data_IF_289861928826
#
_entry.id   IF_289861928826
#
_cell.length_a   1.000
_cell.length_b   1.000
_cell.length_c   1.000
_cell.angle_alpha   90.00
_cell.angle_beta   90.00
_cell.angle_gamma   90.00
#
_symmetry.space_group_name_H-M   'P 1'
#
loop_
_entity.id
_entity.type
_entity.pdbx_description
1 polymer ?
#
# COMPACT_ATOMS: atom_id res chain seq x y z
N UNK A 1 8.49 12.88 -29.48
CA UNK A 1 7.44 13.64 -30.43
C UNK A 1 6.56 12.40 -31.11
N UNK A 2 5.48 11.74 -30.65
CA UNK A 2 5.04 11.06 -31.97
C UNK A 2 2.97 11.81 -31.51
N UNK A 3 2.54 11.60 -32.36
CA UNK A 3 1.28 12.39 -32.22
C UNK A 3 0.24 11.41 -32.28
N UNK A 4 -0.68 10.87 -31.42
CA UNK A 4 -1.68 9.92 -30.93
C UNK A 4 -2.42 9.84 -32.61
N UNK A 5 -2.78 9.03 -33.03
CA UNK A 5 -3.88 8.80 -34.00
C UNK A 5 -4.91 8.49 -33.47
N UNK A 6 -5.54 9.64 -33.58
CA UNK A 6 -7.43 9.72 -33.68
C UNK A 6 -8.33 8.68 -34.31
N UNK A 7 -8.29 7.50 -33.61
CA UNK A 7 -9.42 6.64 -33.50
C UNK A 7 -9.52 5.96 -32.23
N UNK A 8 -9.74 6.36 -31.07
CA UNK A 8 -9.77 5.79 -29.90
C UNK A 8 -10.95 5.31 -30.06
N UNK A 9 -11.09 4.09 -29.24
CA UNK A 9 -12.23 3.37 -29.08
C UNK A 9 -11.73 3.72 -27.50
N UNK A 10 -12.35 3.79 -26.57
CA UNK A 10 -12.22 4.31 -25.41
C UNK A 10 -11.45 3.13 -24.54
N UNK A 11 -9.89 3.26 -24.61
CA UNK A 11 -9.06 2.40 -23.88
C UNK A 11 -9.55 1.66 -22.45
N UNK A 12 -10.55 0.84 -22.42
CA UNK A 12 -11.05 0.13 -21.31
C UNK A 12 -9.67 -0.58 -20.20
N UNK A 13 -9.81 -0.03 -19.06
CA UNK A 13 -9.14 -0.96 -18.18
C UNK A 13 -8.80 -2.46 -17.83
N UNK A 14 -8.22 -2.80 -17.69
CA UNK A 14 -7.70 -4.17 -17.55
C UNK A 14 -9.13 -4.82 -16.46
N UNK A 15 -9.77 -4.25 -15.75
CA UNK A 15 -10.20 -4.78 -15.06
C UNK A 15 -11.71 -3.76 -15.17
N UNK A 16 -11.99 -3.89 -16.22
CA UNK A 16 -13.09 -2.97 -16.70
C UNK A 16 -14.72 -3.44 -16.53
N UNK A 17 -14.61 -4.54 -16.76
CA UNK A 17 -15.48 -6.25 -16.71
C UNK A 17 -15.75 -6.38 -15.41
N UNK A 18 -15.17 -6.34 -14.47
CA UNK A 18 -15.17 -6.38 -13.12
C UNK A 18 -16.17 -5.29 -11.82
N UNK A 19 -17.37 -5.81 -11.17
CA UNK A 19 -17.75 -5.04 -10.14
C UNK A 19 -17.09 -5.29 -9.05
N UNK A 20 -16.78 -4.70 -8.39
CA UNK A 20 -16.55 -4.82 -6.53
C UNK A 20 -17.20 -4.46 -5.76
N UNK A 21 -18.36 -4.90 -5.09
CA UNK A 21 -18.71 -4.18 -3.92
C UNK A 21 -17.46 -4.79 -2.05
N UNK A 22 -17.06 -2.93 -2.17
CA UNK A 22 -16.30 -2.39 -0.76
C UNK A 22 -16.51 -2.63 0.24
N UNK A 23 -16.83 -3.87 0.75
CA UNK A 23 -17.43 -3.65 2.68
C UNK A 23 -16.36 -3.21 3.44
N UNK A 24 -15.30 -3.09 2.86
CA UNK A 24 -13.75 -2.97 4.09
C UNK A 24 -13.80 -1.34 4.71
N UNK A 25 -12.87 -1.30 5.44
CA UNK A 25 -12.67 -0.09 6.43
C UNK A 25 -11.33 0.17 6.46
N UNK A 26 -10.89 1.16 7.01
CA UNK A 26 -9.55 1.44 7.54
C UNK A 26 -8.98 1.52 6.15
N UNK A 27 -7.85 0.65 6.04
CA UNK A 27 -6.41 0.57 4.98
C UNK A 27 -6.24 -0.90 4.28
N UNK A 28 -6.46 -1.91 4.48
CA UNK A 28 -5.93 -2.95 4.06
C UNK A 28 -6.90 -3.46 2.81
N UNK A 29 -7.88 -3.80 2.80
CA UNK A 29 -8.79 -3.93 2.57
C UNK A 29 -9.25 -2.26 1.81
N UNK A 30 -9.33 -1.41 1.70
CA UNK A 30 -9.52 -0.45 1.02
C UNK A 30 -8.15 0.01 -0.11
N UNK A 31 -7.29 -0.12 0.16
CA UNK A 31 -5.73 -0.26 -0.25
C UNK A 31 -6.09 -1.51 -1.60
N UNK A 32 -6.26 -2.70 -1.64
CA UNK A 32 -6.77 -3.66 -2.25
C UNK A 32 -8.14 -3.68 -3.31
N UNK A 33 -9.21 -2.30 -2.85
CA UNK A 33 -9.91 -2.18 -3.77
C UNK A 33 -9.75 -1.49 -5.02
N UNK A 34 -8.60 0.01 -4.08
CA UNK A 34 -8.11 0.84 -5.28
C UNK A 34 -6.98 0.86 -6.02
N UNK A 35 -6.53 -1.02 -5.81
CA UNK A 35 -5.60 -0.70 -7.01
C UNK A 35 -6.71 -1.57 -7.89
N UNK A 36 -7.39 -2.37 -7.42
CA UNK A 36 -8.43 -2.68 -8.32
C UNK A 36 -9.46 -1.80 -9.53
N UNK A 37 -9.98 -0.49 -8.45
CA UNK A 37 -9.89 0.66 -9.17
C UNK A 37 -9.18 1.30 -10.57
N UNK A 38 -7.85 1.44 -10.04
CA UNK A 38 -6.86 2.34 -10.83
C UNK A 38 -6.86 1.18 -12.36
N UNK A 39 -6.93 -0.35 -12.02
CA UNK A 39 -6.83 -1.41 -13.04
C UNK A 39 -8.21 -1.47 -13.66
N UNK A 40 -9.30 -0.48 -13.25
CA UNK A 40 -10.47 0.00 -13.78
C UNK A 40 -11.83 -0.73 -13.44
N UNK A 41 -11.68 -1.39 -12.28
CA UNK A 41 -13.07 -1.97 -11.89
C UNK A 41 -13.79 -1.20 -11.39
N UNK A 42 -15.11 -1.62 -11.69
CA UNK A 42 -16.31 -0.57 -10.96
C UNK A 42 -16.37 -0.98 -9.43
N UNK A 43 -15.81 0.05 -8.68
CA UNK A 43 -15.94 -0.47 -7.46
C UNK A 43 -17.11 0.48 -5.90
N UNK A 44 -17.56 0.04 -5.75
CA UNK A 44 -18.66 0.27 -5.43
C UNK A 44 -18.23 0.46 -3.50
N UNK A 45 -18.18 1.51 -3.13
CA UNK A 45 -17.68 1.40 -1.48
C UNK A 45 -18.85 1.44 -0.22
N UNK A 46 -19.04 0.48 -0.27
CA UNK A 46 -20.27 0.76 0.98
C UNK A 46 -20.11 1.64 2.44
N UNK A 47 -20.69 2.71 3.04
CA UNK A 47 -20.56 3.45 4.46
C UNK A 47 -21.37 3.42 5.04
N UNK A 48 -21.32 3.98 6.41
CA UNK A 48 -22.26 4.01 7.12
C UNK A 48 -23.05 5.59 6.79
N UNK A 49 -23.97 5.84 6.98
CA UNK A 49 -24.86 6.71 6.72
C UNK A 49 -24.42 7.67 7.69
N UNK A 50 -24.13 8.92 7.41
CA UNK A 50 -23.59 10.25 8.49
C UNK A 50 -22.29 10.01 8.84
N UNK A 51 -21.54 9.14 8.93
CA UNK A 51 -20.41 8.69 9.40
C UNK A 51 -19.34 8.14 8.60
N UNK A 52 -19.74 7.02 7.69
CA UNK A 52 -18.76 6.72 6.95
C UNK A 52 -17.59 5.43 7.54
N UNK A 53 -16.87 5.38 6.00
CA UNK A 53 -15.32 5.04 6.77
C UNK A 53 -14.66 5.55 8.22
N UNK A 54 -13.96 4.95 9.20
CA UNK A 54 -13.37 5.38 10.44
C UNK A 54 -12.34 6.51 10.28
N UNK A 55 -11.54 6.12 9.13
CA UNK A 55 -10.59 6.99 8.63
C UNK A 55 -10.83 8.42 7.93
N UNK A 56 -11.91 8.77 7.26
CA UNK A 56 -12.32 10.05 7.13
C UNK A 56 -12.38 10.93 8.42
N UNK A 57 -12.43 10.51 9.60
CA UNK A 57 -12.06 11.64 10.82
C UNK A 57 -10.98 11.35 11.23
N UNK A 58 -9.23 10.56 10.49
CA UNK A 58 -8.21 10.41 11.12
C UNK A 58 -7.42 11.70 10.57
N UNK A 59 -8.07 13.40 11.30
CA UNK A 59 -6.93 14.43 10.74
C UNK A 59 -7.05 15.21 12.13
N UNK A 60 -6.04 15.92 11.70
CA UNK A 60 -5.03 16.30 10.84
C UNK A 60 -3.93 15.70 10.45
N UNK A 61 -3.47 15.79 8.85
CA UNK A 61 -4.16 16.93 8.00
C UNK A 61 -5.20 16.38 7.64
N UNK A 62 -5.99 17.68 6.81
CA UNK A 62 -7.26 17.24 6.28
C UNK A 62 -7.02 17.49 4.64
N UNK A 63 -7.89 16.77 3.69
CA UNK A 63 -8.12 17.26 2.58
C UNK A 63 -8.60 18.55 2.48
N UNK A 64 -8.22 19.49 1.26
CA UNK A 64 -7.76 21.18 1.36
C UNK A 64 -9.55 21.20 0.22
N UNK A 65 -10.02 22.16 0.22
CA UNK A 65 -11.54 22.50 -0.61
C UNK A 65 -10.52 23.00 -1.97
N UNK A 66 -10.90 23.36 -3.19
CA UNK A 66 -10.52 24.67 -3.80
C UNK A 66 -10.55 26.27 -3.31
N UNK A 67 -11.33 26.78 -2.51
CA UNK A 67 -10.82 27.61 -1.54
C UNK A 67 -9.80 27.48 -0.19
N UNK A 68 -9.33 26.09 -0.18
CA UNK A 68 -7.86 25.97 0.66
C UNK A 68 -8.81 25.96 2.31
N UNK A 69 -9.68 25.73 2.35
CA UNK A 69 -10.39 25.41 3.30
C UNK A 69 -10.22 23.89 3.67
N UNK A 70 -10.39 23.15 5.38
CA UNK A 70 -10.00 21.70 5.50
C UNK A 70 -11.37 21.20 5.31
N UNK A 71 -11.39 20.27 4.62
CA UNK A 71 -12.82 19.60 4.42
C UNK A 71 -12.49 18.56 5.12
N UNK A 72 -13.87 17.29 5.46
CA UNK A 72 -13.97 16.43 6.67
C UNK A 72 -13.77 14.78 5.95
N UNK A 73 -12.67 15.23 4.83
CA UNK A 73 -12.06 14.33 4.41
C UNK A 73 -10.57 13.97 4.83
N UNK A 74 -10.04 13.44 5.78
CA UNK A 74 -8.61 13.28 5.96
C UNK A 74 -7.81 12.62 4.75
N UNK A 75 -6.51 12.61 5.19
CA UNK A 75 -5.85 12.06 4.12
C UNK A 75 -5.19 10.68 3.79
N UNK A 76 -5.63 10.26 5.30
CA UNK A 76 -5.88 8.69 5.25
C UNK A 76 -7.09 8.63 4.83
N UNK A 77 -8.33 8.65 4.63
CA UNK A 77 -8.97 8.19 3.53
C UNK A 77 -8.50 8.41 2.29
N UNK A 78 -8.15 9.73 1.73
CA UNK A 78 -8.02 9.88 0.53
C UNK A 78 -6.78 8.69 0.02
N UNK A 79 -5.94 8.77 0.69
CA UNK A 79 -4.80 7.69 0.09
C UNK A 79 -5.02 6.38 -0.57
N UNK A 80 -6.17 5.90 0.24
CA UNK A 80 -6.72 4.43 -0.22
C UNK A 80 -8.24 4.61 -0.78
N UNK A 81 -8.88 5.75 -1.46
CA UNK A 81 -10.11 5.38 -1.70
C UNK A 81 -10.49 6.07 -3.33
N UNK A 82 -9.31 6.60 -3.67
CA UNK A 82 -9.57 6.90 -5.09
C UNK A 82 -10.22 6.12 -5.91
N UNK A 83 -11.05 6.67 -7.46
CA UNK A 83 -11.64 5.50 -8.28
C UNK A 83 -12.79 4.30 -7.42
N UNK A 84 -13.54 5.15 -6.66
CA UNK A 84 -14.20 4.42 -6.11
C UNK A 84 -15.92 4.98 -6.15
N UNK A 85 -16.79 4.39 -5.98
CA UNK A 85 -17.88 5.06 -5.38
C UNK A 85 -18.89 4.72 -4.18
N UNK A 86 -18.95 6.03 -3.32
CA UNK A 86 -19.47 5.44 -2.36
C UNK A 86 -21.09 5.93 -2.13
N UNK A 87 -21.27 4.64 -1.46
CA UNK A 87 -23.05 3.98 -1.35
C UNK A 87 -22.87 4.40 0.01
N UNK A 88 -23.77 5.15 1.16
CA UNK A 88 -24.13 5.04 2.12
C UNK A 88 -25.25 3.92 2.57
N UNK A 89 -24.92 2.79 3.30
CA UNK A 89 -26.02 1.70 3.54
C UNK A 89 -25.67 1.37 4.93
N UNK A 90 -26.87 1.23 5.83
CA UNK A 90 -27.24 0.90 6.95
C UNK A 90 -26.98 -0.74 7.41
N UNK A 91 -26.16 -1.78 6.72
CA UNK A 91 -26.03 -2.82 7.23
C UNK A 91 -26.33 -3.25 8.10
N UNK A 92 -26.67 -2.81 9.63
CA UNK A 92 -26.86 -3.30 10.96
C UNK A 92 -28.70 -3.89 10.30
N UNK A 93 -28.98 -2.63 9.36
CA UNK A 93 -30.97 -3.07 9.57
C UNK A 93 -31.06 -4.10 8.71
N UNK A 94 -31.99 -4.85 8.47
CA UNK A 94 -32.52 -6.15 7.61
C UNK A 94 -32.77 -5.46 6.42
N UNK A 95 -33.35 -4.03 6.20
CA UNK A 95 -33.03 -3.73 5.03
C UNK A 95 -32.01 -2.98 4.02
N UNK A 96 -31.12 -2.85 5.13
CA UNK A 96 -29.60 -2.45 4.02
C UNK A 96 -29.34 -4.05 4.18
N UNK A 97 -29.10 -4.89 4.70
CA UNK A 97 -28.47 -5.97 4.48
C UNK A 97 -29.25 -6.58 3.70
N UNK A 98 -30.14 -6.66 3.34
CA UNK A 98 -30.66 -7.14 2.04
C UNK A 98 -30.56 -6.24 0.97
N UNK A 99 -30.18 -5.24 0.98
CA UNK A 99 -29.92 -4.26 -0.18
C UNK A 99 -27.95 -4.73 -0.63
N UNK A 100 -27.48 -5.00 0.65
CA UNK A 100 -26.09 -5.14 0.41
C UNK A 100 -26.40 -6.60 -0.20
N UNK A 101 -27.14 -7.73 0.01
CA UNK A 101 -27.36 -9.11 -0.71
C UNK A 101 -27.16 -8.79 -2.13
N UNK A 102 -28.33 -7.54 -2.52
CA UNK A 102 -28.73 -7.57 -3.76
C UNK A 102 -27.43 -6.91 -4.66
N UNK A 103 -26.72 -6.28 -4.19
CA UNK A 103 -25.39 -5.54 -4.79
C UNK A 103 -24.60 -7.05 -4.92
N UNK A 104 -24.56 -7.22 -3.54
CA UNK A 104 -23.18 -9.39 -3.91
C UNK A 104 -24.17 -10.20 -5.08
N UNK A 105 -25.13 -9.73 -5.06
CA UNK A 105 -25.59 -10.83 -6.13
C UNK A 105 -24.86 -10.24 -8.05
N UNK A 106 -25.17 -8.79 -8.04
CA UNK A 106 -24.15 -8.46 -9.05
C UNK A 106 -23.26 -8.01 -9.19
N UNK A 107 -22.11 -8.44 -7.93
CA UNK A 107 -20.70 -8.25 -8.51
C UNK A 107 -20.19 -9.17 -7.94
N UNK A 108 -18.59 -9.19 -9.13
CA UNK A 108 -17.28 -10.35 -9.27
C UNK A 108 -16.56 -10.80 -8.26
N UNK A 109 -16.57 -9.52 -7.23
CA UNK A 109 -15.95 -9.59 -6.11
C UNK A 109 -16.22 -8.84 -4.82
N UNK A 110 -16.68 -9.27 -3.49
CA UNK A 110 -16.77 -8.56 -2.07
C UNK A 110 -15.79 -8.41 -1.73
N UNK A 111 -15.26 -7.48 -0.78
CA UNK A 111 -14.14 -7.58 -0.17
C UNK A 111 -14.89 -6.61 1.51
N UNK A 112 -13.76 -7.14 2.48
CA UNK A 112 -14.67 -7.08 4.17
C UNK A 112 -13.60 -7.47 4.94
N UNK A 113 -13.74 -6.57 5.96
CA UNK A 113 -12.33 -6.83 7.17
C UNK A 113 -13.44 -6.71 8.72
N UNK A 114 -14.39 -6.96 8.47
CA UNK A 114 -15.23 -7.17 9.93
C UNK A 114 -14.73 -8.32 10.82
N UNK A 115 -15.19 -8.43 11.96
CA UNK A 115 -14.60 -9.14 12.93
C UNK A 115 -15.05 -10.72 12.49
N UNK A 116 -14.82 -11.45 12.98
CA UNK A 116 -14.79 -12.92 12.22
C UNK A 116 -16.77 -13.35 13.26
N UNK A 117 -17.36 -14.08 11.71
CA UNK A 117 -18.76 -14.16 11.85
C UNK A 117 -19.45 -13.00 12.23
N UNK A 118 -19.20 -11.55 11.75
CA UNK A 118 -20.40 -10.68 12.26
C UNK A 118 -20.73 -10.27 10.94
N UNK A 119 -20.63 -10.62 9.69
CA UNK A 119 -21.22 -10.75 8.34
C UNK A 119 -21.66 -11.76 8.35
N UNK A 120 -21.88 -12.99 9.19
CA UNK A 120 -22.63 -14.31 8.81
C UNK A 120 -23.98 -13.80 9.86
N UNK A 121 -24.07 -13.13 10.32
CA UNK A 121 -25.48 -12.41 11.05
C UNK A 121 -26.19 -11.74 10.30
N UNK A 122 -25.57 -11.21 9.24
CA UNK A 122 -26.22 -10.41 7.96
C UNK A 122 -26.56 -11.20 6.92
N UNK A 123 -26.03 -12.62 6.80
CA UNK A 123 -26.12 -13.14 5.42
C UNK A 123 -25.69 -12.61 4.44
N UNK A 124 -24.33 -11.91 4.97
CA UNK A 124 -23.33 -11.37 3.95
C UNK A 124 -22.15 -12.06 4.18
N UNK A 125 -21.68 -12.92 4.86
CA UNK A 125 -20.46 -14.10 4.51
C UNK A 125 -20.25 -14.88 3.22
N UNK A 126 -19.44 -15.80 3.15
CA UNK A 126 -19.26 -16.33 1.30
C UNK A 126 -20.09 -16.99 1.25
N UNK A 127 -20.29 -18.22 2.57
CA UNK A 127 -21.38 -19.78 2.25
C UNK A 127 -22.63 -18.44 1.88
N UNK A 128 -23.16 -17.49 2.07
CA UNK A 128 -24.52 -17.24 2.40
C UNK A 128 -24.47 -16.49 0.69
N UNK A 129 -23.83 -15.77 0.61
CA UNK A 129 -23.96 -15.18 -0.97
C UNK A 129 -23.05 -16.22 -2.04
N UNK A 130 -22.09 -17.06 -1.90
CA UNK A 130 -22.70 -18.04 -2.72
C UNK A 130 -23.38 -18.83 -3.19
N UNK A 131 -23.92 -18.99 -2.37
CA UNK A 131 -25.55 -19.50 -2.79
C UNK A 131 -26.23 -18.76 -3.93
N UNK A 132 -26.12 -17.87 -3.90
CA UNK A 132 -26.73 -17.02 -4.87
C UNK A 132 -25.99 -16.04 -6.06
N UNK A 133 -24.65 -16.27 -5.80
CA UNK A 133 -23.38 -16.00 -7.04
C UNK A 133 -22.71 -16.70 -6.77
N UNK A 134 -22.17 -18.06 -7.34
CA UNK A 134 -21.32 -19.51 -7.35
C UNK A 134 -20.67 -18.83 -8.28
N UNK A 135 -20.25 -18.03 -8.74
CA UNK A 135 -18.56 -16.75 -9.25
C UNK A 135 -18.37 -16.19 -9.01
N UNK A 136 -18.75 -16.11 -7.38
CA UNK A 136 -18.22 -14.81 -6.94
C UNK A 136 -16.67 -14.92 -5.85
N UNK A 137 -16.08 -14.24 -6.06
CA UNK A 137 -14.62 -13.56 -5.70
C UNK A 137 -14.96 -13.31 -4.02
N UNK A 138 -14.54 -13.99 -3.00
CA UNK A 138 -14.80 -13.50 -1.44
C UNK A 138 -13.52 -13.29 -0.56
N UNK A 139 -13.08 -11.76 -0.46
CA UNK A 139 -12.17 -11.92 0.43
C UNK A 139 -12.31 -11.20 1.30
N UNK A 140 -11.77 -11.94 2.55
CA UNK A 140 -11.91 -11.19 3.44
C UNK A 140 -10.62 -11.02 4.50
N UNK A 141 -10.19 -10.14 5.06
CA UNK A 141 -9.32 -9.43 5.11
C UNK A 141 -8.87 -9.02 6.82
N UNK A 142 -8.15 -9.64 7.59
CA UNK A 142 -8.49 -9.63 8.85
C UNK A 142 -6.94 -9.75 9.81
N UNK A 143 -6.90 -9.77 11.19
CA UNK A 143 -5.73 -9.64 11.83
C UNK A 143 -4.83 -11.38 11.46
N UNK A 144 -5.98 -11.88 12.12
CA UNK A 144 -5.03 -13.08 12.33
C UNK A 144 -5.92 -14.54 11.38
N UNK A 145 -6.39 -14.46 10.37
CA UNK A 145 -7.43 -15.22 9.94
C UNK A 145 -8.63 -15.31 10.37
N UNK A 146 -9.33 -16.31 9.99
CA UNK A 146 -10.77 -16.83 10.31
C UNK A 146 -11.06 -17.61 10.94
N UNK A 147 -9.29 -18.68 11.56
CA UNK A 147 -9.91 -19.62 12.32
C UNK A 147 -8.50 -19.61 13.20
N UNK A 148 -8.08 -20.49 13.81
CA UNK A 148 -6.71 -20.32 14.86
C UNK A 148 -7.42 -19.54 16.16
N UNK A 149 -6.54 -20.10 16.88
CA UNK A 149 -6.82 -19.38 18.58
C UNK A 149 -6.57 -17.86 18.78
N UNK A 150 -6.43 -16.67 18.00
CA UNK A 150 -6.23 -15.57 18.02
C UNK A 150 -7.28 -15.02 16.78
N UNK A 151 -8.12 -15.94 16.27
CA UNK A 151 -8.97 -15.69 15.32
C UNK A 151 -10.09 -14.01 15.32
N UNK A 152 -11.15 -14.45 16.70
CA UNK A 152 -11.58 -13.58 17.44
C UNK A 152 -10.81 -12.14 17.59
N UNK A 153 -9.34 -11.95 18.19
CA UNK A 153 -8.86 -10.63 18.38
C UNK A 153 -9.07 -9.38 17.36
N UNK A 154 -9.44 -8.37 17.94
CA UNK A 154 -9.10 -7.35 17.20
C UNK A 154 -7.44 -7.22 16.80
N UNK A 155 -7.45 -6.12 15.67
CA UNK A 155 -5.88 -5.86 15.29
C UNK A 155 -5.56 -4.74 14.52
N UNK A 156 -4.86 -3.90 14.68
CA UNK A 156 -4.43 -3.03 14.25
C UNK A 156 -2.81 -2.99 13.49
N UNK A 157 -2.77 -2.41 11.95
CA UNK A 157 -1.39 -2.51 11.63
C UNK A 157 0.08 -2.44 12.72
N UNK A 158 -0.04 -1.36 13.56
CA UNK A 158 0.80 -1.21 14.52
C UNK A 158 1.08 -2.92 15.04
N UNK A 159 0.20 -3.49 15.35
CA UNK A 159 0.02 -4.53 16.59
C UNK A 159 0.72 -5.93 15.82
N UNK A 160 0.99 -5.83 14.44
CA UNK A 160 0.97 -6.99 13.78
C UNK A 160 2.30 -6.71 13.54
N UNK A 161 2.76 -5.40 13.19
CA UNK A 161 4.85 -4.98 13.17
C UNK A 161 5.40 -5.48 14.56
N UNK A 162 4.59 -5.80 15.38
CA UNK A 162 5.16 -6.28 16.57
C UNK A 162 4.93 -7.37 16.80
N UNK A 163 3.90 -8.38 16.75
CA UNK A 163 3.80 -9.29 16.90
C UNK A 163 4.56 -10.68 15.64
N UNK A 164 4.57 -9.86 14.42
CA UNK A 164 5.23 -10.28 12.89
C UNK A 164 7.03 -10.71 13.19
N UNK A 165 7.18 -9.68 14.08
CA UNK A 165 8.63 -9.66 14.44
C UNK A 165 9.63 -8.82 12.97
N UNK A 166 8.70 -7.57 12.75
CA UNK A 166 9.10 -6.37 11.54
C UNK A 166 9.80 -5.96 12.33
N UNK A 167 9.14 -5.30 14.02
CA UNK A 167 9.93 -4.45 14.88
C UNK A 167 11.18 -5.08 15.81
N UNK A 168 11.44 -6.49 15.51
CA UNK A 168 12.61 -6.92 15.92
C UNK A 168 13.89 -6.70 15.50
N UNK A 169 13.82 -6.53 14.16
CA UNK A 169 14.34 -5.99 13.52
C UNK A 169 14.71 -5.14 12.64
N UNK A 170 13.88 -3.99 13.21
CA UNK A 170 13.43 -2.57 12.46
C UNK A 170 14.15 -1.71 13.50
N UNK A 171 14.89 -0.60 13.55
CA UNK A 171 15.43 0.59 14.41
C UNK A 171 16.83 0.46 15.09
N UNK A 172 17.36 1.36 15.73
CA UNK A 172 18.98 1.00 15.26
C UNK A 172 19.27 -0.05 16.54
N UNK A 173 20.76 -0.25 16.55
CA UNK A 173 21.16 -1.51 16.89
C UNK A 173 21.02 -1.09 18.29
N UNK A 174 21.11 -2.06 19.20
CA UNK A 174 20.70 -2.53 20.82
C UNK A 174 21.98 -2.03 21.93
N UNK A 175 23.57 -1.75 20.87
CA UNK A 175 24.67 -1.24 21.86
C UNK A 175 24.49 0.15 21.43
N UNK A 176 23.56 1.07 20.81
CA UNK A 176 23.94 2.15 20.60
C UNK A 176 22.84 3.15 21.18
N UNK A 177 22.95 4.10 21.89
CA UNK A 177 22.38 5.25 22.58
C UNK A 177 20.91 5.62 21.47
N UNK A 178 19.71 5.29 22.14
CA UNK A 178 18.27 5.35 21.13
C UNK A 178 17.95 4.01 20.78
N UNK A 179 18.77 3.36 21.11
CA UNK A 179 18.55 1.44 20.24
C UNK A 179 17.18 1.13 20.67
N UNK A 180 16.54 0.44 19.94
CA UNK A 180 15.33 -0.38 20.05
C UNK A 180 14.24 -0.65 19.14
N UNK A 181 13.26 -1.62 19.41
CA UNK A 181 12.15 -2.11 18.24
C UNK A 181 11.36 -0.57 18.12
N UNK A 182 11.63 -0.78 16.69
CA UNK A 182 10.63 0.84 15.71
C UNK A 182 9.63 0.48 14.61
N UNK A 183 8.59 1.00 14.77
CA UNK A 183 7.65 0.71 13.62
C UNK A 183 8.35 1.35 12.31
N UNK A 184 7.68 0.44 10.60
CA UNK A 184 8.04 1.68 10.14
C UNK A 184 7.01 2.98 10.44
N UNK A 185 7.66 4.28 9.50
CA UNK A 185 6.32 5.29 9.40
C UNK A 185 5.33 5.12 8.74
N UNK A 186 4.98 4.31 8.18
CA UNK A 186 3.85 3.61 7.52
C UNK A 186 2.82 2.62 7.82
N UNK A 187 1.80 2.20 7.78
CA UNK A 187 1.05 0.98 7.94
C UNK A 187 0.94 0.03 7.12
N UNK A 188 2.50 -0.58 6.95
CA UNK A 188 3.65 -1.02 5.89
C UNK A 188 2.33 -2.66 6.03
N UNK A 189 1.77 -3.00 7.28
CA UNK A 189 1.12 -4.75 7.42
C UNK A 189 -0.01 -4.54 6.78
N UNK A 190 -0.67 -3.03 6.83
CA UNK A 190 -2.18 -2.63 6.62
C UNK A 190 -1.84 -2.69 4.60
N UNK A 191 -0.94 -2.19 4.24
CA UNK A 191 -0.76 -1.67 2.68
C UNK A 191 0.08 -3.23 2.02
N UNK A 192 0.59 -4.11 2.82
CA UNK A 192 1.43 -5.43 2.17
C UNK A 192 0.22 -6.11 2.30
N UNK A 193 -0.39 -6.09 2.78
CA UNK A 193 -2.01 -7.27 3.13
C UNK A 193 -2.92 -6.71 2.01
N UNK A 194 -3.28 -5.36 1.69
CA UNK A 194 -3.92 -4.71 0.86
C UNK A 194 -3.03 -5.61 -0.91
N UNK A 195 -2.05 -5.02 -0.92
CA UNK A 195 -1.17 -5.84 -1.49
C UNK A 195 -1.55 -7.59 -2.19
N UNK A 196 -1.12 -8.74 -1.27
CA UNK A 196 -1.48 -9.54 -1.08
C UNK A 196 -3.07 -10.01 -1.76
N UNK A 197 -3.49 -9.35 -0.72
CA UNK A 197 -4.96 -9.59 -1.43
C UNK A 197 -5.20 -8.83 -2.83
N UNK A 198 -5.03 -7.99 -3.16
CA UNK A 198 -5.03 -7.34 -4.70
C UNK A 198 -4.49 -8.41 -5.68
N UNK A 199 -3.37 -9.34 -5.31
CA UNK A 199 -2.65 -10.74 -5.77
C UNK A 199 -3.64 -11.90 -6.02
N UNK A 200 -4.35 -11.81 -4.87
CA UNK A 200 -5.51 -13.23 -4.45
C UNK A 200 -6.55 -12.83 -5.24
N UNK A 201 -7.28 -11.95 -5.23
CA UNK A 201 -8.34 -11.39 -5.89
C UNK A 201 -8.15 -11.60 -7.74
N UNK A 202 -6.81 -11.33 -7.71
CA UNK A 202 -6.58 -11.55 -9.41
C UNK A 202 -6.62 -12.92 -9.90
N UNK A 203 -6.12 -13.50 -9.11
CA UNK A 203 -5.53 -15.01 -9.15
C UNK A 203 -6.92 -16.25 -9.10
N UNK A 204 -7.77 -15.67 -8.27
CA UNK A 204 -8.90 -15.95 -8.18
C UNK A 204 -9.90 -15.83 -9.44
N UNK A 205 -9.77 -14.38 -9.68
CA UNK A 205 -10.87 -14.09 -10.83
C UNK A 205 -9.97 -14.61 -12.35
N UNK A 206 -8.72 -15.30 -12.34
CA UNK A 206 -8.33 -16.10 -12.96
C UNK A 206 -8.44 -17.16 -13.42
N UNK A 207 -8.61 -17.84 -12.33
CA UNK A 207 -9.13 -19.54 -11.52
C UNK A 207 -10.16 -19.05 -12.49
N UNK A 208 -11.52 -18.59 -12.01
CA UNK A 208 -13.30 -18.69 -12.39
C UNK A 208 -13.04 -18.51 -13.73
N UNK A 209 -12.41 -17.74 -14.25
CA UNK A 209 -12.86 -18.06 -15.66
C UNK A 209 -12.29 -19.25 -16.47
N UNK A 210 -11.69 -20.37 -15.74
CA UNK A 210 -10.99 -21.54 -16.23
C UNK A 210 -12.39 -22.27 -15.55
N UNK A 211 -12.30 -22.79 -14.27
CA UNK A 211 -13.29 -23.27 -13.19
C UNK A 211 -14.77 -22.71 -13.48
N UNK A 212 -15.29 -21.76 -14.01
CA UNK A 212 -16.68 -20.98 -13.89
C UNK A 212 -17.28 -20.86 -12.21
N UNK A 213 -15.91 -20.80 -11.52
CA UNK A 213 -16.64 -21.01 -10.11
C UNK A 213 -15.97 -19.80 -9.21
N UNK A 214 -16.24 -18.95 -8.33
CA UNK A 214 -15.54 -17.92 -7.85
C UNK A 214 -14.97 -18.84 -6.16
N UNK A 215 -14.45 -18.08 -5.79
CA UNK A 215 -13.46 -18.86 -4.57
C UNK A 215 -13.35 -17.59 -3.12
N UNK A 216 -13.38 -18.05 -2.25
CA UNK A 216 -12.77 -17.93 -0.70
C UNK A 216 -11.61 -17.23 -0.43
N UNK A 217 -11.39 -16.19 -0.12
CA UNK A 217 -9.96 -16.01 0.15
C UNK A 217 -9.51 -15.49 1.59
N UNK A 218 -8.89 -16.12 2.37
CA UNK A 218 -8.95 -15.68 3.88
C UNK A 218 -7.45 -15.04 4.42
N UNK A 219 -7.00 -13.78 4.21
CA UNK A 219 -6.43 -13.07 4.01
C UNK A 219 -5.79 -12.06 5.15
N UNK A 220 -4.68 -13.02 6.34
CA UNK A 220 -4.23 -12.18 7.39
C UNK A 220 -3.19 -11.38 7.28
N UNK A 221 -3.70 -10.13 8.04
CA UNK A 221 -2.26 -9.15 8.11
C UNK A 221 -1.08 -9.81 9.35
N UNK A 222 -1.21 -10.65 9.69
CA UNK A 222 -0.13 -11.82 10.39
C UNK A 222 0.73 -12.29 9.14
N UNK A 223 -0.17 -13.12 8.88
CA UNK A 223 0.59 -13.76 7.37
C UNK A 223 1.54 -13.06 6.49
N UNK A 224 0.96 -11.98 6.27
CA UNK A 224 1.39 -10.85 5.36
C UNK A 224 2.87 -10.05 5.94
N UNK A 225 2.58 -9.92 6.67
CA UNK A 225 3.74 -9.51 7.64
C UNK A 225 5.23 -10.24 8.14
N UNK A 226 4.55 -11.12 8.22
CA UNK A 226 5.63 -12.68 8.50
C UNK A 226 6.37 -12.65 7.25
N UNK A 227 5.73 -13.07 5.82
CA UNK A 227 6.17 -13.13 4.29
C UNK A 227 7.33 -12.10 4.07
N UNK A 228 6.47 -11.09 4.69
CA UNK A 228 7.65 -9.74 4.33
C UNK A 228 8.68 -10.06 4.50
N UNK A 229 8.96 -10.42 6.00
CA UNK A 229 10.34 -10.75 6.07
C UNK A 229 11.61 -11.73 5.24
N UNK A 230 10.94 -12.37 4.45
CA UNK A 230 11.66 -12.62 3.42
C UNK A 230 13.16 -13.89 3.94
N UNK A 231 14.23 -12.89 3.29
CA UNK A 231 15.69 -13.42 3.85
C UNK A 231 16.09 -13.87 5.38
N UNK A 232 15.27 -12.96 6.07
CA UNK A 232 15.76 -12.64 7.46
C UNK A 232 15.24 -13.74 8.10
N UNK A 233 13.62 -13.86 7.18
CA UNK A 233 12.89 -15.30 7.99
C UNK A 233 13.79 -16.62 7.93
N UNK A 234 14.10 -16.77 6.51
CA UNK A 234 14.86 -17.81 6.47
C UNK A 234 15.94 -18.02 6.72
N UNK A 235 16.62 -16.97 7.13
CA UNK A 235 18.32 -17.04 7.08
C UNK A 235 17.88 -17.33 9.40
N UNK A 236 16.94 -17.28 10.24
CA UNK A 236 16.29 -17.53 11.11
C UNK A 236 16.06 -19.17 10.88
N UNK A 237 15.41 -20.07 9.93
CA UNK A 237 14.86 -20.89 9.90
C UNK A 237 16.16 -21.79 10.05
N UNK A 238 17.37 -21.60 9.15
CA UNK A 238 18.18 -21.72 8.45
C UNK A 238 19.43 -22.02 9.94
N UNK A 239 19.45 -21.38 10.75
CA UNK A 239 19.94 -20.99 12.10
C UNK A 239 19.52 -21.52 13.16
N UNK A 240 18.52 -21.20 13.29
CA UNK A 240 17.86 -21.12 14.78
C UNK A 240 18.55 -19.47 15.73
N UNK A 241 18.69 -18.87 14.97
CA UNK A 241 19.54 -17.46 15.44
C UNK A 241 18.69 -16.68 15.02
N UNK A 242 18.07 -15.58 15.71
CA UNK A 242 16.76 -14.65 15.32
C UNK A 242 18.01 -13.55 14.84
N UNK A 243 17.41 -12.60 14.15
CA UNK A 243 18.33 -11.32 13.87
C UNK A 243 18.01 -10.05 14.64
N UNK A 244 18.66 -9.42 14.62
CA UNK A 244 18.81 -8.61 15.35
C UNK A 244 18.41 -7.01 14.52
N UNK A 245 19.01 -5.84 15.12
CA UNK A 245 18.61 -4.30 14.96
C UNK A 245 20.11 -3.79 13.99
N UNK A 246 19.86 -3.58 12.77
CA UNK A 246 21.67 -2.88 12.30
C UNK A 246 20.86 -0.95 12.16
N UNK A 247 19.67 -0.77 12.01
CA UNK A 247 19.66 0.39 12.06
C UNK A 247 19.70 0.66 10.56
N UNK A 248 20.45 1.70 9.55
CA UNK A 248 20.14 2.25 8.28
C UNK A 248 21.20 0.86 7.38
N UNK A 249 22.27 0.44 8.48
CA UNK A 249 22.84 -0.54 7.74
C UNK A 249 22.57 -2.62 6.91
N UNK A 250 22.56 -2.75 6.38
CA UNK A 250 22.40 -4.20 5.65
C UNK A 250 22.86 -5.29 6.95
N UNK A 251 22.19 -5.88 6.67
CA UNK A 251 22.82 -7.04 7.95
C UNK A 251 23.87 -8.07 6.73
N UNK A 252 23.38 -7.81 5.58
CA UNK A 252 24.24 -9.41 4.93
C UNK A 252 25.40 -8.67 3.73
N UNK A 253 25.14 -7.35 3.93
CA UNK A 253 26.37 -6.51 2.74
C UNK A 253 27.10 -5.37 3.61
N UNK A 254 28.36 -5.36 3.22
CA UNK A 254 28.85 -4.22 3.55
C UNK A 254 29.99 -3.79 2.20
N UNK A 255 30.17 -2.27 2.70
CA UNK A 255 29.16 -1.18 2.92
C UNK A 255 27.93 -1.33 2.17
N UNK A 256 26.62 -1.06 3.27
CA UNK A 256 25.32 -1.03 2.58
C UNK A 256 24.30 -0.55 3.67
N UNK A 257 25.13 1.15 3.57
CA UNK A 257 24.15 1.78 4.95
C UNK A 257 24.68 2.98 4.23
N UNK A 258 23.98 4.23 5.71
CA UNK A 258 24.09 5.70 5.73
C UNK A 258 25.33 6.00 5.80
N UNK A 259 25.72 6.99 5.55
CA UNK A 259 27.24 7.74 5.96
C UNK A 259 26.82 9.20 6.02
N UNK A 260 27.96 10.06 7.43
CA UNK A 260 28.27 11.28 7.45
C UNK A 260 28.85 11.42 6.55
N UNK A 261 28.64 12.66 5.85
CA UNK A 261 29.40 13.37 5.28
C UNK A 261 29.55 14.99 6.10
N UNK A 262 30.49 15.63 4.99
CA UNK A 262 30.57 16.87 5.55
C UNK A 262 29.84 17.78 5.89
N UNK A 263 28.68 17.78 5.14
CA UNK A 263 27.47 18.75 5.39
C UNK A 263 26.40 18.11 5.58
N UNK A 264 26.12 16.80 5.74
CA UNK A 264 24.80 15.76 6.24
C UNK A 264 25.13 14.39 6.25
N UNK A 265 24.17 13.44 5.18
CA UNK A 265 24.07 12.30 5.25
C UNK A 265 23.95 11.82 3.80
N UNK A 266 24.47 10.37 3.29
CA UNK A 266 24.41 10.03 2.40
C UNK A 266 23.99 8.33 2.26
N UNK A 267 23.15 8.05 1.30
CA UNK A 267 23.20 6.39 1.31
C UNK A 267 24.40 5.53 0.41
N UNK A 268 25.02 5.14 0.68
CA UNK A 268 25.59 4.22 0.00
C UNK A 268 25.63 2.51 -0.12
N UNK A 269 25.23 1.72 -0.89
CA UNK A 269 25.46 0.32 -1.49
C UNK A 269 25.62 0.14 -2.18
N UNK A 270 26.79 -1.13 -1.62
CA UNK A 270 27.60 -1.93 -2.91
C UNK A 270 27.18 -3.58 -2.26
N UNK A 271 27.06 -3.75 -3.48
CA UNK A 271 25.96 -5.17 -3.55
C UNK A 271 27.20 -6.54 -3.89
N UNK A 272 28.06 -6.03 -4.21
CA UNK A 272 28.79 -6.92 -4.93
C UNK A 272 30.66 -6.72 -5.19
N UNK A 273 31.33 -7.97 -5.00
CA UNK A 273 32.76 -7.35 -5.08
C UNK A 273 33.45 -6.47 -6.16
N UNK A 274 32.69 -6.27 -7.46
CA UNK A 274 33.15 -5.26 -8.04
C UNK A 274 32.72 -3.64 -7.91
N UNK A 275 31.64 -3.38 -7.15
CA UNK A 275 30.92 -2.89 -7.00
C UNK A 275 31.71 -2.42 -5.51
N UNK A 276 32.41 -2.82 -5.30
CA UNK A 276 33.54 -2.66 -4.31
C UNK A 276 34.76 -1.97 -4.56
N UNK A 277 35.38 -2.82 -5.48
CA UNK A 277 36.46 -2.76 -6.61
C UNK A 277 36.19 -0.85 -6.87
N UNK A 278 34.74 -0.18 -7.60
CA UNK A 278 34.60 0.52 -7.75
C UNK A 278 34.65 1.72 -6.59
N UNK A 279 33.51 1.12 -5.63
CA UNK A 279 33.60 2.02 -4.65
C UNK A 279 35.01 2.76 -4.31
N UNK A 280 35.78 1.51 -3.42
CA UNK A 280 37.42 2.22 -3.02
C UNK A 280 38.42 3.03 -3.99
N UNK A 281 37.96 2.99 -5.55
CA UNK A 281 38.34 3.91 -6.68
C UNK A 281 37.63 5.34 -6.58
N UNK A 282 36.13 5.52 -6.41
CA UNK A 282 35.50 6.79 -5.97
C UNK A 282 35.60 7.26 -4.56
N UNK A 283 36.23 6.36 -3.68
CA UNK A 283 36.87 7.23 -2.66
C UNK A 283 38.36 7.53 -2.07
N UNK A 284 38.96 7.02 -3.41
CA UNK A 284 40.08 7.20 -3.33
C UNK A 284 40.88 6.31 -2.26
N UNK A 285 40.12 5.19 -1.91
CA UNK A 285 40.61 4.48 -1.11
C UNK A 285 41.16 2.68 -2.07
N UNK A 286 42.89 2.80 -2.34
CA UNK A 286 42.84 2.17 -3.39
C UNK A 286 43.59 0.49 -2.21
N UNK A 287 44.34 0.97 -1.39
CA UNK A 287 44.76 0.50 0.03
C UNK A 287 43.49 -0.21 0.48
N UNK A 288 42.09 -0.43 0.60
CA UNK A 288 41.36 -1.06 0.94
C UNK A 288 40.83 -2.01 -0.10
N UNK A 289 40.87 -1.33 -1.62
CA UNK A 289 40.53 -2.41 -2.84
C UNK A 289 41.82 -3.41 -3.08
N UNK A 290 43.26 -3.70 -2.31
CA UNK A 290 44.29 -4.11 -2.68
C UNK A 290 43.79 -5.14 -1.46
N UNK A 291 43.60 -4.93 -0.25
CA UNK A 291 43.67 -5.83 1.13
C UNK A 291 42.72 -6.98 1.16
N UNK A 292 43.21 -8.03 0.93
CA UNK A 292 42.48 -9.90 0.61
C UNK A 292 41.36 -9.72 1.68
N UNK A 293 41.66 -9.14 2.98
CA UNK A 293 40.61 -9.45 3.91
C UNK A 293 39.12 -9.05 3.37
N UNK A 294 39.30 -7.98 2.31
CA UNK A 294 38.00 -7.38 2.22
C UNK A 294 37.47 -7.58 0.51
N UNK A 295 38.43 -7.96 0.21
CA UNK A 295 38.29 -8.87 -1.42
C UNK A 295 36.89 -9.22 -1.66
N UNK A 296 36.29 -10.20 -0.41
CA UNK A 296 34.84 -10.59 -0.80
C UNK A 296 34.13 -10.12 0.15
N UNK A 297 32.93 -10.32 -0.15
CA UNK A 297 32.24 -9.85 0.73
C UNK A 297 31.77 -10.54 1.83
N UNK A 298 32.11 -11.57 2.05
CA UNK A 298 32.00 -12.39 3.44
C UNK A 298 33.38 -12.38 4.56
N UNK A 299 34.46 -11.52 3.83
CA UNK A 299 35.72 -10.90 4.50
C UNK A 299 34.74 -9.73 4.88
N UNK A 300 34.06 -8.68 4.67
CA UNK A 300 33.56 -7.37 4.20
C UNK A 300 32.74 -7.46 5.94
N UNK A 301 31.82 -8.78 5.60
CA UNK A 301 30.93 -8.62 6.79
C UNK A 301 31.64 -9.18 8.34
N UNK A 302 32.34 -10.02 8.07
CA UNK A 302 33.06 -10.83 9.09
C UNK A 302 33.79 -9.49 9.88
N UNK A 303 34.41 -8.70 9.12
CA UNK A 303 35.57 -7.44 9.82
C UNK A 303 34.56 -6.11 9.53
N UNK A 304 33.38 -6.34 9.50
CA UNK A 304 32.58 -4.79 9.67
C UNK A 304 32.94 -3.94 10.75
N UNK A 305 33.03 -4.32 11.90
CA UNK A 305 33.17 -3.22 13.04
C UNK A 305 34.33 -2.98 13.03
N UNK A 306 35.30 -3.29 12.08
CA UNK A 306 36.88 -2.68 11.59
C UNK A 306 37.05 -1.69 10.75
N UNK A 307 36.12 -2.38 9.55
CA UNK A 307 35.75 -1.78 8.16
C UNK A 307 35.51 -0.60 8.12
N UNK A 308 33.86 -0.43 8.71
CA UNK A 308 33.18 0.46 8.56
C UNK A 308 33.42 2.05 9.05
N UNK A 309 34.63 1.55 10.55
CA UNK A 309 34.88 3.40 10.97
C UNK A 309 35.78 3.86 10.05
N UNK A 310 36.79 2.63 9.31
CA UNK A 310 37.47 3.40 8.25
C UNK A 310 37.19 4.06 7.18
N UNK A 311 35.88 3.60 6.29
CA UNK A 311 35.13 4.32 5.53
C UNK A 311 33.98 5.51 6.00
N UNK A 312 33.07 5.51 7.09
CA UNK A 312 33.02 6.41 7.73
C UNK A 312 33.91 8.03 7.72
N UNK A 313 35.07 7.44 7.91
CA UNK A 313 35.80 8.85 8.41
C UNK A 313 36.40 8.73 6.96
N UNK A 314 36.47 8.30 5.93
CA UNK A 314 36.94 8.68 4.69
C UNK A 314 35.85 9.33 4.29
N UNK A 315 34.32 8.98 4.18
CA UNK A 315 33.24 9.47 3.64
C UNK A 315 33.13 11.26 4.64
N UNK A 316 33.65 11.42 5.72
CA UNK A 316 33.74 13.15 6.16
C UNK A 316 34.19 13.86 5.35
N UNK A 317 35.25 13.87 4.59
CA UNK A 317 36.30 14.47 3.56
C UNK A 317 35.49 15.53 2.75
N UNK A 318 34.46 14.80 2.33
CA UNK A 318 33.70 16.04 1.10
C UNK A 318 32.49 16.08 1.86
N UNK A 319 31.63 17.46 0.96
CA UNK A 319 30.34 17.66 1.28
C UNK A 319 29.67 16.01 0.15
N UNK A 320 28.05 16.17 0.33
CA UNK A 320 27.80 15.18 -0.22
C UNK A 320 27.43 14.96 -1.74
N UNK A 321 27.17 16.31 -2.16
CA UNK A 321 27.31 16.66 -3.47
C UNK A 321 28.94 15.83 -4.32
N UNK A 322 29.69 16.72 -3.55
CA UNK A 322 30.68 15.76 -4.55
C UNK A 322 31.14 14.44 -4.33
N UNK A 323 30.65 13.87 -3.14
CA UNK A 323 30.83 11.82 -3.19
C UNK A 323 29.78 11.88 -3.63
N UNK A 324 28.27 12.25 -4.08
CA UNK A 324 27.62 11.58 -5.47
C UNK A 324 27.87 11.61 -6.95
N UNK A 325 28.58 12.81 -7.29
CA UNK A 325 28.71 12.91 -8.24
C UNK A 325 30.31 12.02 -8.88
N UNK A 326 30.88 11.56 -7.86
CA UNK A 326 32.20 10.61 -7.40
C UNK A 326 31.22 8.97 -7.98
N UNK A 327 30.82 8.81 -7.14
CA UNK A 327 29.71 7.78 -6.69
C UNK A 327 29.36 7.40 -7.86
N UNK A 328 28.38 8.13 -8.53
CA UNK A 328 27.34 8.22 -9.67
C UNK A 328 28.81 7.77 -10.91
N UNK A 329 29.63 8.47 -10.81
CA UNK A 329 30.66 8.48 -12.18
C UNK A 329 31.33 7.38 -11.90
N UNK A 330 31.57 6.15 -11.25
CA UNK A 330 31.87 4.78 -10.84
C UNK A 330 31.00 4.19 -10.87
N UNK A 331 29.65 4.20 -11.11
CA UNK A 331 28.80 3.27 -10.93
C UNK A 331 27.92 2.65 -9.72
N UNK A 332 28.31 3.22 -8.24
CA UNK A 332 28.04 2.75 -7.65
C UNK A 332 26.84 3.25 -6.54
N UNK A 333 25.92 2.44 -6.51
CA UNK A 333 24.84 3.06 -5.99
C UNK A 333 24.35 3.96 -4.56
N UNK A 334 24.20 5.55 -4.66
CA UNK A 334 23.73 6.01 -3.61
C UNK A 334 22.57 7.32 -4.01
N UNK A 335 22.64 7.74 -2.77
CA UNK A 335 21.67 8.62 -2.93
C UNK A 335 21.33 9.76 -1.50
N UNK A 336 21.08 10.75 -1.78
CA UNK A 336 20.49 11.49 -0.38
C UNK A 336 19.48 11.20 0.43
N UNK A 337 19.32 11.48 1.63
CA UNK A 337 18.13 11.19 1.96
C UNK A 337 16.95 12.39 2.09
N UNK A 338 16.27 11.90 1.77
CA UNK A 338 15.06 12.74 1.16
C UNK A 338 13.78 13.17 2.14
N UNK A 339 13.62 14.40 2.58
CA UNK A 339 12.09 14.22 2.77
C UNK A 339 11.20 13.96 1.65
N UNK A 340 9.83 14.35 1.87
CA UNK A 340 8.80 13.76 0.68
C UNK A 340 8.96 15.18 -0.23
N UNK A 341 9.14 16.43 0.19
CA UNK A 341 9.43 17.78 -0.59
C UNK A 341 10.45 17.59 -1.45
N UNK A 342 11.53 17.41 -0.85
CA UNK A 342 12.74 16.68 -1.82
C UNK A 342 12.53 15.29 -2.47
N UNK A 343 11.79 14.79 -2.74
CA UNK A 343 11.47 13.90 -3.32
C UNK A 343 10.43 13.72 -4.26
N UNK A 344 9.47 14.77 -3.91
CA UNK A 344 8.66 15.32 -5.31
C UNK A 344 9.41 16.31 -6.35
N UNK A 345 10.56 16.86 -5.99
CA UNK A 345 11.04 17.60 -7.04
C UNK A 345 12.40 16.77 -7.52
N UNK A 346 12.40 15.76 -7.38
CA UNK A 346 13.45 14.64 -8.06
C UNK A 346 13.11 14.56 -9.64
N UNK A 347 14.28 15.13 -10.57
CA UNK A 347 13.69 14.87 -11.71
C UNK A 347 13.19 13.61 -11.98
N UNK A 348 13.82 12.50 -12.13
CA UNK A 348 12.89 11.11 -12.14
C UNK A 348 11.95 11.09 -11.51
N UNK A 349 11.68 11.07 -10.36
CA UNK A 349 10.21 11.25 -9.64
C UNK A 349 9.23 11.80 -10.63
N UNK A 350 9.49 13.04 -11.08
CA UNK A 350 8.84 13.95 -11.81
C UNK A 350 8.38 13.34 -13.24
N UNK A 351 9.30 13.24 -13.85
CA UNK A 351 9.28 12.26 -15.50
C UNK A 351 8.48 11.11 -15.04
N UNK A 352 8.61 10.10 -13.85
CA UNK A 352 7.87 9.20 -13.63
C UNK A 352 6.21 9.57 -13.27
N UNK A 353 6.16 10.23 -13.03
CA UNK A 353 4.61 11.42 -12.55
C UNK A 353 4.14 10.68 -11.68
N UNK A 354 4.69 10.88 -10.67
CA UNK A 354 4.00 10.26 -9.47
C UNK A 354 2.72 10.81 -8.49
N UNK A 355 3.13 12.12 -8.67
CA UNK A 355 1.83 13.25 -8.17
C UNK A 355 1.12 12.88 -9.30
N UNK A 356 -0.12 13.23 -8.70
CA UNK A 356 -1.74 12.89 -9.15
C UNK A 356 -2.46 13.71 -8.36
N UNK A 357 -2.65 14.75 -9.33
CA UNK A 357 -3.89 15.49 -9.03
C UNK A 357 -5.40 15.47 -9.97
N UNK A 358 -6.36 14.96 -9.26
CA UNK A 358 -7.55 14.57 -9.50
C UNK A 358 -8.68 15.75 -8.94
N UNK A 359 -9.28 16.01 -9.98
CA UNK A 359 -10.57 16.91 -9.73
C UNK A 359 -11.78 16.53 -9.20
N UNK A 360 -11.80 17.29 -8.02
CA UNK A 360 -13.53 17.11 -7.28
C UNK A 360 -14.81 17.57 -7.83
N UNK A 361 -15.52 16.78 -8.41
CA UNK A 361 -16.71 17.79 -8.72
C UNK A 361 -17.33 18.74 -8.06
N UNK A 362 -17.91 19.17 -9.25
CA UNK A 362 -18.29 21.21 -8.72
C UNK A 362 -19.68 21.44 -7.60
N UNK A 363 -20.35 20.27 -7.21
CA UNK A 363 -21.46 19.94 -6.36
C UNK A 363 -21.09 20.82 -4.77
N UNK A 364 -19.71 21.23 -4.37
CA UNK A 364 -19.68 21.67 -3.52
C UNK A 364 -18.24 21.92 -3.47
N UNK A 365 -17.17 21.89 -4.51
CA UNK A 365 -16.22 22.53 -4.55
C UNK A 365 -15.96 23.15 -6.33
N UNK A 366 -16.30 24.26 -6.00
CA UNK A 366 -15.96 24.59 -7.46
C UNK A 366 -14.91 25.03 -7.75
N UNK A 367 -13.77 24.00 -8.20
CA UNK A 367 -12.06 24.07 -8.45
C UNK A 367 -11.16 23.35 -7.05
N UNK A 368 -12.14 22.45 -6.41
CA UNK A 368 -11.09 21.75 -5.44
C UNK A 368 -10.19 20.33 -6.26
N UNK A 369 -8.84 20.37 -5.62
CA UNK A 369 -8.45 18.94 -6.27
C UNK A 369 -7.78 18.57 -5.02
N UNK A 370 -7.71 16.97 -5.41
CA UNK A 370 -6.75 16.30 -4.36
C UNK A 370 -5.93 15.66 -5.29
N UNK A 371 -4.81 15.71 -4.44
CA UNK A 371 -2.90 14.99 -4.91
C UNK A 371 -3.50 13.94 -4.23
N UNK A 372 -2.74 12.62 -5.04
CA UNK A 372 -2.63 11.63 -4.41
C UNK A 372 -1.63 10.88 -4.92
N UNK A 373 -0.83 9.79 -4.92
CA UNK A 373 0.31 9.32 -5.81
C UNK A 373 -0.37 8.53 -6.45
N UNK A 374 0.92 8.41 -7.52
CA UNK A 374 0.46 7.60 -8.62
C UNK A 374 0.46 5.80 -8.34
N UNK A 375 -0.41 5.33 -9.21
CA UNK A 375 0.20 3.70 -9.31
C UNK A 375 1.16 3.45 -9.44
N UNK A 376 1.90 2.77 -9.17
CA UNK A 376 3.21 2.43 -9.61
C UNK A 376 3.16 1.21 -10.87
N UNK A 377 2.62 0.56 -11.31
CA UNK A 377 2.00 0.15 -12.37
C UNK A 377 2.18 0.75 -13.75
N UNK A 378 2.63 0.61 -14.43
CA UNK A 378 3.03 0.52 -15.81
C UNK A 378 2.77 -0.36 -17.08
N UNK A 379 1.00 -0.42 -17.71
CA UNK A 379 0.87 -1.74 -18.41
C UNK A 379 0.72 -0.66 -20.17
N UNK A 380 1.40 -1.64 -20.67
CA UNK A 380 1.46 -0.49 -21.88
C UNK A 380 0.24 -0.92 -22.71
N UNK A 381 -1.14 -1.50 -22.55
CA UNK A 381 -2.41 -1.34 -23.02
C UNK A 381 -3.34 -0.63 -22.53
N UNK A 382 -3.17 -1.05 -21.13
CA UNK A 382 -3.64 -0.88 -20.09
C UNK A 382 -3.38 -0.52 -18.99
N UNK A 383 -3.09 1.01 -19.10
CA UNK A 383 -2.54 2.01 -18.21
C UNK A 383 -3.50 2.97 -16.85
N UNK A 384 -3.11 2.44 -15.25
CA UNK A 384 -3.70 2.54 -14.72
C UNK A 384 -4.18 4.16 -14.84
N UNK A 385 -6.07 4.48 -14.75
CA UNK A 385 -6.22 5.79 -15.04
C UNK A 385 -6.76 6.45 -13.71
N UNK A 386 -7.19 7.20 -13.54
CA UNK A 386 -7.67 8.24 -12.04
C UNK A 386 -8.43 9.39 -12.70
N UNK A 387 -9.72 8.35 -12.81
CA UNK A 387 -10.93 8.96 -13.42
C UNK A 387 -11.53 9.75 -12.26
N UNK A 388 -11.98 9.47 -11.26
CA UNK A 388 -12.58 9.54 -10.21
C UNK A 388 -11.53 9.87 -9.10
N UNK A 389 -11.71 11.49 -7.88
CA UNK A 389 -11.41 11.37 -6.47
C UNK A 389 -11.64 10.21 -5.81
N UNK A 390 -11.29 10.30 -4.83
CA UNK A 390 -11.95 9.88 -3.38
C UNK A 390 -13.20 10.55 -2.96
N UNK A 391 -14.04 9.23 -2.99
CA UNK A 391 -15.42 9.87 -3.17
C UNK A 391 -16.31 10.48 -2.36
N UNK A 392 -16.77 11.71 -2.21
CA UNK A 392 -17.49 12.39 -1.13
C UNK A 392 -18.86 11.31 0.04
N UNK A 393 -19.04 11.35 1.04
CA UNK A 393 -19.89 10.29 1.66
C UNK A 393 -21.15 10.27 0.91
N UNK A 394 -21.37 9.06 0.66
CA UNK A 394 -22.59 8.70 -0.40
C UNK A 394 -22.97 9.64 -1.61
N UNK A 395 -22.02 10.03 -2.21
CA UNK A 395 -22.04 10.67 -3.29
C UNK A 395 -22.53 10.35 -4.99
N UNK A 396 -22.66 8.91 -4.87
CA UNK A 396 -23.10 7.79 -5.54
C UNK A 396 -24.16 6.78 -5.09
N UNK A 397 -24.66 7.53 -3.34
CA UNK A 397 -25.97 6.34 -2.97
C UNK A 397 -27.67 6.37 -4.29
N UNK A 398 -27.79 7.68 -5.20
CA UNK A 398 -28.83 7.43 -5.42
C UNK A 398 -28.12 6.60 -7.21
N UNK A 399 -27.24 7.00 -7.73
CA UNK A 399 -26.53 6.37 -9.04
C UNK A 399 -26.32 5.01 -9.19
N UNK A 400 -25.83 4.38 -8.05
CA UNK A 400 -25.76 3.21 -7.75
C UNK A 400 -27.21 2.13 -7.84
N UNK A 401 -27.67 2.69 -6.49
CA UNK A 401 -29.38 1.97 -6.18
C UNK A 401 -29.65 2.14 -7.56
N UNK A 402 -30.42 3.26 -8.09
CA UNK A 402 -31.34 3.63 -9.80
C UNK A 402 -30.64 2.37 -10.03
N UNK A 403 -29.47 2.57 -11.06
CA UNK A 403 -28.80 2.12 -11.82
C UNK A 403 -28.57 0.21 -11.59
N UNK A 404 -28.44 0.05 -10.18
CA UNK A 404 -28.15 -1.64 -10.04
C UNK A 404 -29.33 -2.06 -9.48
N UNK A 405 -30.21 -1.56 -8.71
CA UNK A 405 -30.82 -2.22 -7.58
C UNK A 405 -32.77 -1.62 -8.98
N UNK A 406 -32.94 -0.79 -9.64
CA UNK A 406 -33.84 0.11 -9.99
C UNK A 406 -34.58 0.52 -9.09
N UNK A 407 -34.46 0.83 -7.98
CA UNK A 407 -35.12 2.02 -7.36
C UNK A 407 -35.08 3.03 -7.57
N UNK A 408 -36.25 3.62 -7.72
CA UNK A 408 -36.65 5.26 -8.01
C UNK A 408 -36.63 6.42 -6.98
N UNK A 409 -36.33 7.44 -7.17
CA UNK A 409 -36.03 8.60 -6.66
C UNK A 409 -36.81 8.70 -4.95
N UNK A 410 -38.16 7.75 -5.22
CA UNK A 410 -39.10 7.79 -4.23
C UNK A 410 -38.94 7.13 -3.06
N UNK A 411 -38.69 5.39 -3.22
CA UNK A 411 -37.81 4.79 -2.66
C UNK A 411 -36.74 4.98 -2.11
N UNK A 412 -35.53 5.79 -2.84
CA UNK A 412 -34.40 6.33 -2.29
C UNK A 412 -34.68 6.99 -1.04
N UNK A 413 -35.92 8.04 -1.57
CA UNK A 413 -36.17 9.08 -0.39
C UNK A 413 -36.73 8.56 1.04
N UNK A 414 -37.35 7.87 0.77
CA UNK A 414 -37.90 7.26 1.96
C UNK A 414 -36.68 6.15 2.35
N UNK A 415 -35.72 5.53 2.00
CA UNK A 415 -34.71 5.25 2.28
C UNK A 415 -33.78 6.26 3.35
N UNK A 416 -33.31 7.15 3.07
CA UNK A 416 -33.31 8.13 3.35
C UNK A 416 -34.00 8.60 4.76
N UNK A 417 -34.83 8.71 4.74
CA UNK A 417 -35.65 9.25 5.58
C UNK A 417 -35.43 8.14 6.87
N UNK A 418 -35.66 6.71 6.78
CA UNK A 418 -35.38 6.04 7.70
C UNK A 418 -34.29 5.50 8.50
N UNK A 419 -33.09 6.51 7.51
CA UNK A 419 -31.93 6.39 7.59
C UNK A 419 -31.09 5.21 7.34
N UNK A 420 -31.31 4.56 5.99
CA UNK A 420 -30.80 3.39 5.65
C UNK A 420 -30.03 3.22 4.68
N UNK A 421 -30.10 4.45 3.85
CA UNK A 421 -29.46 5.14 3.05
C UNK A 421 -28.76 6.75 3.54
#
# INVERSE_FOLDING_TARGET
>A
MTTPSESGTPVRGALSHIRVLDLSRILAGPWCTQNLADLGADVIKVERPGTGDDTRAWGPPWIRDGDGRDTNDSTYYAAANRGKRSLTLDISRPEGQRIARELAAQSDVVIENYKLGDLKRYGLDYESLRSVNPRLVYCSITGYGQDGPSASKPGYDFVFQAIGGLMSITGERDDLAGGGPQKAGIAIADVITGMYATIAVLAALNHREVSGRGQYIDMALLDCIIALGGNQVTGYFATGVAPGRYGNAHASLVPYQVFTVADGEIVVAVGNDDQWQRYCTAIERSDLAADLRWAKVTGRIRGRDTLVPELARTMLARPAAAWLERLEAHGVPCGRINDYAQAFQDPQVRHRGLRVDVPRPAHADVNGMVSTIASPLRLSETPPRYALPPPRLGDSTEAVLGALLGYDAGRIAELRERRIV
#
